data_IF_929344358649
#
_entry.id   IF_929344358649
#
_cell.length_a   1.000
_cell.length_b   1.000
_cell.length_c   1.000
_cell.angle_alpha   90.00
_cell.angle_beta   90.00
_cell.angle_gamma   90.00
#
_symmetry.space_group_name_H-M   'P 1'
#
loop_
_entity.id
_entity.type
_entity.pdbx_description
1 polymer ?
#
# COMPACT_ATOMS: atom_id res chain seq x y z
N UNK A 1 30.17 -37.29 9.06
CA UNK A 1 29.36 -37.17 7.90
C UNK A 1 27.83 -36.31 8.60
N UNK A 2 28.41 -35.13 7.95
CA UNK A 2 27.49 -34.45 6.93
C UNK A 2 26.15 -34.60 7.02
N UNK A 3 25.29 -34.41 8.10
CA UNK A 3 23.90 -34.55 8.51
C UNK A 3 23.15 -32.82 8.92
N UNK A 4 24.73 -31.99 9.89
CA UNK A 4 23.98 -30.62 10.46
C UNK A 4 24.04 -29.63 9.32
N UNK A 5 24.64 -29.63 8.26
CA UNK A 5 24.63 -28.14 7.86
C UNK A 5 23.70 -28.18 6.80
N UNK A 6 23.06 -29.32 6.32
CA UNK A 6 21.69 -29.44 5.63
C UNK A 6 20.61 -28.79 6.39
N UNK A 7 20.30 -29.01 7.18
CA UNK A 7 19.19 -28.20 8.38
C UNK A 7 19.56 -27.03 8.85
N UNK A 8 20.30 -26.93 9.05
CA UNK A 8 20.98 -25.38 9.13
C UNK A 8 20.75 -24.57 7.61
N UNK A 9 20.85 -24.77 6.43
CA UNK A 9 20.33 -24.31 5.61
C UNK A 9 19.14 -24.42 5.11
N UNK A 10 18.78 -25.66 5.38
CA UNK A 10 16.74 -25.48 5.09
C UNK A 10 16.09 -24.42 5.91
N UNK A 11 16.79 -24.12 7.29
CA UNK A 11 15.98 -23.57 8.14
C UNK A 11 16.50 -22.01 7.73
N UNK A 12 17.57 -21.63 7.65
CA UNK A 12 18.41 -20.54 6.75
C UNK A 12 17.15 -19.56 5.39
N UNK A 13 16.85 -20.95 4.72
CA UNK A 13 15.71 -20.40 3.19
C UNK A 13 14.65 -20.56 3.35
N UNK A 14 14.28 -21.60 4.69
CA UNK A 14 12.75 -21.29 5.41
C UNK A 14 12.51 -19.38 5.93
N UNK A 15 13.69 -19.19 6.60
CA UNK A 15 13.20 -17.89 7.06
C UNK A 15 13.02 -16.56 6.41
N UNK A 16 13.59 -16.76 5.02
CA UNK A 16 13.68 -15.87 3.80
C UNK A 16 11.99 -16.03 2.81
N UNK A 17 11.42 -16.96 3.25
CA UNK A 17 10.01 -16.96 2.27
C UNK A 17 9.21 -15.90 3.16
N UNK A 18 9.46 -15.13 2.61
CA UNK A 18 8.57 -13.23 3.63
C UNK A 18 7.68 -13.01 3.37
N UNK A 19 7.80 -12.36 4.87
CA UNK A 19 6.38 -11.73 5.46
C UNK A 19 5.55 -11.25 3.76
N UNK A 20 5.05 -11.30 2.95
CA UNK A 20 4.20 -10.65 2.56
C UNK A 20 3.24 -9.78 2.64
N UNK A 21 3.25 -8.86 3.32
CA UNK A 21 1.96 -7.99 4.03
C UNK A 21 1.65 -7.95 2.73
N UNK A 22 0.24 -8.80 2.32
CA UNK A 22 -0.69 -8.62 1.74
C UNK A 22 -1.64 -8.20 2.16
N UNK A 23 -2.25 -6.96 1.70
CA UNK A 23 -3.34 -5.90 2.37
C UNK A 23 -4.33 -6.75 2.16
N UNK A 24 -4.52 -7.31 1.64
CA UNK A 24 -5.90 -8.51 1.49
C UNK A 24 -5.80 -10.29 2.50
N UNK A 25 -7.24 -9.92 2.74
CA UNK A 25 -7.04 -11.70 3.62
C UNK A 25 -8.09 -12.03 3.35
N UNK A 26 -8.52 -13.37 3.04
CA UNK A 26 -9.95 -14.03 2.64
C UNK A 26 -9.59 -15.25 3.39
N UNK A 27 -10.41 -15.42 4.10
CA UNK A 27 -11.44 -16.33 5.07
C UNK A 27 -12.55 -16.80 4.98
N UNK A 28 -13.19 -17.71 5.77
CA UNK A 28 -14.53 -18.58 5.63
C UNK A 28 -15.29 -17.14 6.67
N UNK A 29 -16.05 -16.78 5.98
CA UNK A 29 -17.60 -15.86 6.30
C UNK A 29 -18.31 -16.60 7.55
N UNK A 30 -18.17 -15.63 8.70
CA UNK A 30 -19.45 -16.08 9.62
C UNK A 30 -20.81 -15.47 8.58
N UNK A 31 -21.70 -16.66 9.63
CA UNK A 31 -22.95 -16.87 8.79
C UNK A 31 -24.30 -16.48 10.33
N UNK A 32 -24.51 -15.71 10.31
CA UNK A 32 -25.95 -15.63 10.79
C UNK A 32 -27.39 -17.03 10.97
N UNK A 33 -27.78 -17.44 11.66
CA UNK A 33 -28.79 -18.45 11.57
C UNK A 33 -29.74 -17.76 10.99
N UNK A 34 -30.52 -16.72 11.15
CA UNK A 34 -31.69 -16.32 10.30
C UNK A 34 -31.53 -15.91 9.08
N UNK A 35 -30.07 -15.63 8.51
CA UNK A 35 -29.98 -15.36 6.92
C UNK A 35 -28.78 -16.27 6.38
N UNK A 36 -29.76 -18.10 6.59
CA UNK A 36 -28.10 -18.49 6.25
C UNK A 36 -27.91 -18.60 4.42
N UNK A 37 -26.91 -18.49 3.90
CA UNK A 37 -26.12 -17.92 2.60
C UNK A 37 -26.14 -16.32 2.48
N UNK A 38 -25.88 -15.60 3.53
CA UNK A 38 -25.22 -14.71 3.38
C UNK A 38 -23.87 -14.21 4.48
N UNK A 39 -22.97 -13.69 4.35
CA UNK A 39 -21.91 -13.14 5.20
C UNK A 39 -22.78 -12.05 5.88
N UNK A 40 -22.13 -12.39 7.29
CA UNK A 40 -22.65 -11.61 8.43
C UNK A 40 -21.07 -10.76 8.91
N UNK A 41 -21.80 -9.57 8.93
CA UNK A 41 -20.84 -8.23 9.51
C UNK A 41 -21.21 -8.48 11.18
N UNK A 42 -20.21 -8.48 11.77
CA UNK A 42 -20.41 -8.41 13.49
C UNK A 42 -20.26 -6.55 13.74
N UNK A 43 -19.79 -6.10 13.34
CA UNK A 43 -19.98 -4.51 13.51
C UNK A 43 -21.12 -3.88 13.29
N UNK A 44 -21.49 -4.10 11.72
CA UNK A 44 -22.55 -3.09 11.62
C UNK A 44 -24.21 -4.30 11.80
N UNK A 45 -23.99 -5.30 12.27
CA UNK A 45 -24.95 -6.17 13.14
C UNK A 45 -25.76 -6.81 11.41
N UNK A 46 -25.21 -7.11 10.47
CA UNK A 46 -25.89 -6.96 9.26
C UNK A 46 -25.80 -7.98 8.51
N UNK A 47 -26.53 -8.71 7.22
CA UNK A 47 -25.71 -9.62 6.66
C UNK A 47 -25.72 -8.99 5.42
N UNK A 48 -24.64 -9.58 4.54
CA UNK A 48 -24.75 -9.32 3.17
C UNK A 48 -24.89 -10.74 1.90
N UNK A 49 -25.22 -10.53 0.99
CA UNK A 49 -25.87 -11.38 0.11
C UNK A 49 -24.06 -11.49 -0.56
N UNK A 50 -23.76 -13.04 -1.68
CA UNK A 50 -22.64 -12.89 -2.41
C UNK A 50 -22.68 -11.66 -3.44
N UNK A 51 -21.52 -11.80 -3.80
CA UNK A 51 -20.83 -10.01 -4.64
C UNK A 51 -21.17 -8.90 -3.70
N UNK A 52 -21.69 -8.91 -2.60
CA UNK A 52 -22.16 -7.44 -1.75
C UNK A 52 -20.65 -7.20 -1.51
N UNK A 53 -20.44 -5.80 -1.68
CA UNK A 53 -19.29 -5.16 -0.92
C UNK A 53 -19.72 -3.88 0.22
N UNK A 54 -18.95 -4.35 1.17
CA UNK A 54 -19.71 -3.01 2.30
C UNK A 54 -18.03 -2.68 3.10
N UNK A 55 -17.75 -1.24 3.90
CA UNK A 55 -16.86 -0.63 4.44
C UNK A 55 -16.72 -0.59 6.21
N UNK A 56 -16.04 -1.46 6.40
CA UNK A 56 -15.80 -1.95 8.06
C UNK A 56 -14.84 -0.87 8.64
N UNK A 57 -15.13 -0.62 9.96
CA UNK A 57 -14.29 0.42 10.48
C UNK A 57 -12.41 0.58 10.53
N UNK A 58 -11.83 1.72 10.19
CA UNK A 58 -10.71 1.85 9.71
C UNK A 58 -10.22 1.50 8.23
N UNK A 59 -11.28 2.09 7.51
CA UNK A 59 -11.77 1.86 6.11
C UNK A 59 -10.81 0.84 5.58
N UNK A 60 -11.79 -0.40 5.74
CA UNK A 60 -11.41 -2.30 5.55
C UNK A 60 -12.76 -1.84 4.82
N UNK A 61 -12.54 -2.42 3.09
CA UNK A 61 -13.23 -2.64 2.54
C UNK A 61 -13.52 -4.56 2.68
N UNK A 62 -14.61 -4.77 2.81
CA UNK A 62 -15.40 -6.29 2.99
C UNK A 62 -15.51 -6.89 1.35
N UNK A 63 -15.95 -8.09 0.80
CA UNK A 63 -16.36 -8.52 0.02
C UNK A 63 -16.95 -9.85 0.33
N UNK A 64 -18.17 -10.17 -0.13
CA UNK A 64 -18.80 -11.35 0.70
C UNK A 64 -18.45 -12.07 -0.93
N UNK A 65 -18.27 -13.57 -0.58
CA UNK A 65 -17.96 -14.42 -2.12
C UNK A 65 -18.70 -15.83 -1.73
N UNK A 66 -19.28 -16.38 -2.46
CA UNK A 66 -19.87 -17.54 -2.47
C UNK A 66 -18.77 -18.50 -3.43
N UNK A 67 -18.10 -19.63 -2.90
CA UNK A 67 -17.29 -20.50 -3.91
C UNK A 67 -18.07 -21.78 -3.54
N UNK A 68 -18.26 -22.59 -4.69
CA UNK A 68 -18.67 -24.13 -4.16
C UNK A 68 -19.44 -24.36 -2.92
N UNK A 69 -20.71 -23.48 -2.77
CA UNK A 69 -21.74 -23.30 -1.72
C UNK A 69 -21.27 -23.21 -0.42
N UNK A 70 -20.10 -22.35 -0.05
CA UNK A 70 -19.54 -22.25 0.92
C UNK A 70 -19.71 -20.21 1.02
N UNK A 71 -19.34 -19.51 1.93
CA UNK A 71 -19.61 -18.14 2.07
C UNK A 71 -17.69 -18.16 2.39
N UNK A 72 -17.26 -17.11 2.11
CA UNK A 72 -16.00 -16.49 2.27
C UNK A 72 -16.26 -14.87 2.05
N UNK A 73 -15.28 -14.21 2.87
CA UNK A 73 -15.31 -13.12 2.95
C UNK A 73 -13.80 -12.34 2.64
N UNK A 74 -13.47 -11.48 1.46
CA UNK A 74 -12.41 -10.91 1.56
C UNK A 74 -12.87 -9.66 1.89
N UNK A 75 -11.44 -9.50 2.81
CA UNK A 75 -10.83 -7.69 3.40
C UNK A 75 -10.06 -7.33 2.70
N UNK A 76 -10.10 -5.99 2.43
CA UNK A 76 -8.88 -5.20 1.75
C UNK A 76 -8.27 -3.99 2.73
N UNK A 77 -7.36 -3.94 3.65
CA UNK A 77 -7.19 -2.99 4.11
C UNK A 77 -6.18 -1.99 3.48
N UNK A 78 -6.08 -0.46 4.07
CA UNK A 78 -5.18 0.24 3.18
C UNK A 78 -3.76 -0.14 3.54
N UNK A 79 -2.85 0.16 2.06
CA UNK A 79 -1.34 -0.03 2.30
C UNK A 79 -0.59 0.83 3.23
N UNK A 80 0.83 0.22 3.56
CA UNK A 80 1.37 0.91 4.20
C UNK A 80 2.01 2.05 3.54
N UNK A 81 1.83 3.25 3.88
CA UNK A 81 2.47 4.70 2.87
C UNK A 81 3.41 5.21 3.72
N UNK A 82 5.17 4.83 3.44
CA UNK A 82 6.41 6.08 3.74
C UNK A 82 6.23 6.89 2.98
N UNK A 83 6.19 8.67 3.63
CA UNK A 83 6.45 9.38 2.83
C UNK A 83 7.60 10.13 3.23
N UNK A 84 8.37 11.02 2.24
CA UNK A 84 9.78 11.38 2.42
C UNK A 84 9.56 12.87 3.13
N UNK A 85 10.74 13.52 3.69
CA UNK A 85 10.69 14.77 4.44
C UNK A 85 10.11 15.48 3.59
N UNK A 86 9.23 16.52 4.37
CA UNK A 86 8.62 17.45 3.84
C UNK A 86 7.50 17.43 3.38
N UNK A 87 6.47 15.93 3.50
CA UNK A 87 5.51 15.16 2.42
C UNK A 87 5.13 14.94 4.05
N UNK A 88 3.45 14.99 3.90
CA UNK A 88 2.60 14.73 5.28
C UNK A 88 1.35 13.35 4.50
N UNK A 89 1.09 12.39 5.60
CA UNK A 89 0.33 11.91 5.32
C UNK A 89 -1.21 12.36 5.45
N UNK A 90 -2.33 12.43 4.56
CA UNK A 90 -3.55 12.83 4.51
C UNK A 90 -4.86 11.78 4.66
N UNK A 91 -5.67 11.74 5.98
CA UNK A 91 -6.50 10.14 5.42
C UNK A 91 -8.07 11.00 5.89
N UNK A 92 -9.09 10.40 5.25
CA UNK A 92 -10.12 11.00 5.43
C UNK A 92 -11.00 9.57 5.84
N UNK A 93 -11.73 9.28 7.15
CA UNK A 93 -11.78 7.67 7.11
C UNK A 93 -13.92 7.90 7.13
N UNK A 94 -14.33 8.91 6.58
CA UNK A 94 -15.54 9.22 6.41
C UNK A 94 -15.86 8.89 4.72
N UNK A 95 -14.72 8.92 4.00
CA UNK A 95 -14.71 8.55 2.58
C UNK A 95 -14.54 6.82 2.43
N UNK A 96 -15.59 6.97 0.95
CA UNK A 96 -15.39 5.09 1.04
C UNK A 96 -13.99 4.88 0.30
N UNK A 97 -13.83 3.34 0.76
CA UNK A 97 -12.62 2.92 0.79
C UNK A 97 -12.67 2.89 -1.44
N UNK A 98 -11.89 3.07 -2.16
CA UNK A 98 -10.21 3.05 -1.25
C UNK A 98 -9.79 5.02 -0.85
N UNK A 99 -10.73 5.55 -1.21
CA UNK A 99 -10.60 7.03 -1.05
C UNK A 99 -10.24 7.41 0.62
N UNK A 100 -10.82 6.54 1.35
CA UNK A 100 -10.24 6.51 3.30
C UNK A 100 -8.88 6.10 3.54
N UNK A 101 -8.57 5.90 2.37
CA UNK A 101 -6.90 5.77 2.76
C UNK A 101 -5.89 6.61 2.64
N UNK A 102 -5.19 6.53 3.57
CA UNK A 102 -3.79 7.24 3.65
C UNK A 102 -2.75 7.68 2.25
N UNK A 103 -3.09 9.04 1.60
CA UNK A 103 -2.69 9.60 0.77
C UNK A 103 -1.41 10.57 0.67
N UNK A 104 -0.21 11.00 0.41
CA UNK A 104 1.25 11.60 0.49
C UNK A 104 0.56 12.70 -0.10
N UNK A 105 0.74 13.59 0.85
CA UNK A 105 0.65 14.97 0.19
C UNK A 105 1.76 16.22 0.50
N UNK A 106 2.13 15.82 -0.41
CA UNK A 106 3.76 16.92 -0.65
C UNK A 106 3.62 18.56 -0.72
N UNK A 107 4.42 18.97 -0.35
CA UNK A 107 4.48 20.26 -1.26
C UNK A 107 5.01 20.45 -2.71
N UNK A 108 4.25 21.72 -3.15
CA UNK A 108 4.64 21.73 -4.78
C UNK A 108 5.92 21.70 -4.67
N UNK A 109 6.84 20.64 -5.36
CA UNK A 109 8.07 21.45 -5.80
C UNK A 109 8.20 22.81 -6.11
N UNK A 110 10.03 23.61 -5.89
CA UNK A 110 9.38 24.98 -6.20
C UNK A 110 9.98 24.81 -8.13
N UNK A 111 8.89 25.71 -8.53
CA UNK A 111 9.47 25.83 -10.08
C UNK A 111 11.18 26.19 -10.45
N UNK A 112 11.54 25.98 -11.46
CA UNK A 112 12.17 26.60 -11.53
C UNK A 112 12.56 28.40 -11.84
N UNK A 113 11.57 28.51 -11.40
CA UNK A 113 10.87 30.59 -11.85
C UNK A 113 11.53 30.36 -9.97
N UNK A 114 11.29 29.68 -9.09
CA UNK A 114 11.55 30.10 -7.53
C UNK A 114 12.58 29.39 -7.25
N UNK A 115 13.33 28.65 -8.07
CA UNK A 115 14.54 28.41 -7.51
C UNK A 115 15.33 28.76 -8.27
N UNK A 116 15.96 30.22 -8.52
CA UNK A 116 16.22 31.29 -8.74
C UNK A 116 16.83 32.09 -7.95
N UNK A 117 17.97 31.33 -7.44
CA UNK A 117 18.88 32.26 -6.21
C UNK A 117 20.49 32.04 -6.68
N UNK A 118 21.37 32.67 -6.32
CA UNK A 118 22.34 32.87 -6.11
C UNK A 118 23.01 31.15 -6.19
N UNK A 119 22.75 30.60 -5.11
CA UNK A 119 23.38 29.53 -5.66
C UNK A 119 23.10 28.44 -7.15
N UNK A 120 21.32 28.56 -7.52
CA UNK A 120 21.25 27.99 -9.01
C UNK A 120 21.94 28.71 -10.14
N UNK A 121 22.66 30.25 -9.89
CA UNK A 121 22.98 30.51 -10.36
C UNK A 121 24.71 30.46 -10.40
N UNK A 122 25.43 29.88 -9.85
CA UNK A 122 26.61 29.39 -9.50
C UNK A 122 27.17 28.51 -9.97
N UNK A 123 26.01 27.34 -9.69
CA UNK A 123 25.94 25.77 -10.44
C UNK A 123 25.43 26.02 -12.13
N UNK A 124 24.72 26.94 -12.50
CA UNK A 124 24.65 27.07 -14.37
C UNK A 124 25.93 27.70 -14.82
N UNK A 125 26.73 29.02 -14.24
CA UNK A 125 28.05 29.45 -14.26
C UNK A 125 28.83 28.57 -14.60
N UNK A 126 29.00 27.51 -13.94
CA UNK A 126 30.37 26.68 -13.36
C UNK A 126 29.77 25.61 -14.26
N UNK A 127 28.76 24.81 -14.82
CA UNK A 127 28.04 24.22 -15.81
C UNK A 127 28.58 24.69 -17.19
N UNK A 128 28.40 26.18 -17.76
CA UNK A 128 28.41 27.10 -18.79
C UNK A 128 30.19 26.82 -18.84
N UNK A 129 30.66 27.53 -18.11
CA UNK A 129 32.33 27.32 -18.08
C UNK A 129 33.14 26.01 -18.09
N UNK A 130 32.26 24.92 -17.64
CA UNK A 130 33.38 23.94 -17.46
C UNK A 130 32.78 22.82 -19.09
N UNK A 131 31.41 23.05 -19.83
CA UNK A 131 31.28 22.48 -20.51
C UNK A 131 31.78 22.81 -21.98
N UNK A 132 31.50 24.49 -21.82
CA UNK A 132 32.73 25.24 -23.15
C UNK A 132 33.48 24.82 -23.53
N UNK A 133 34.01 24.10 -22.19
CA UNK A 133 35.93 23.23 -21.89
C UNK A 133 36.37 22.37 -23.05
N UNK A 134 35.02 21.36 -22.85
CA UNK A 134 34.42 20.20 -23.58
C UNK A 134 34.67 19.94 -25.00
N UNK A 135 33.77 21.23 -25.40
CA UNK A 135 33.70 21.02 -27.14
C UNK A 135 34.81 21.72 -27.85
N UNK A 136 36.21 22.66 -27.11
CA UNK A 136 36.72 22.54 -27.80
C UNK A 136 38.41 21.82 -27.94
N UNK A 137 38.02 20.98 -27.58
CA UNK A 137 39.12 19.54 -27.59
C UNK A 137 38.66 18.61 -28.72
N UNK A 138 37.85 18.52 -29.85
CA UNK A 138 37.32 17.77 -30.77
C UNK A 138 38.15 18.81 -31.89
#
# INVERSE_FOLDING_TARGET
>A
MSSSSAAVKFLSLMALVGVSLATVALGPSPVHPDHPGQCWSESQKRSFPDGKNWQEPNCVQVTCTAYKGRLFVQYASCPSVGVPPGCTTTRDLKMPYPSCCPMPSCPEIPTAAELNGPEYDDFTNWINEHYDQQTQME
#
